data_IF_757645034000
#
_entry.id   IF_757645034000
#
_cell.length_a   1.000
_cell.length_b   1.000
_cell.length_c   1.000
_cell.angle_alpha   90.00
_cell.angle_beta   90.00
_cell.angle_gamma   90.00
#
_symmetry.space_group_name_H-M   'P 1'
#
loop_
_entity.id
_entity.type
_entity.pdbx_description
1 polymer ?
#
# COMPACT_ATOMS: atom_id res chain seq x y z
N UNK A 1 18.26 17.63 16.12
CA UNK A 1 17.25 17.92 16.03
C UNK A 1 16.50 17.56 17.72
N UNK A 2 15.57 18.74 18.29
CA UNK A 2 15.16 18.10 19.53
C UNK A 2 14.76 16.81 19.58
N UNK A 3 14.94 16.63 20.48
CA UNK A 3 14.47 14.92 21.29
C UNK A 3 12.74 14.20 21.58
N UNK A 4 12.22 15.99 20.91
CA UNK A 4 10.86 15.83 21.18
C UNK A 4 9.91 16.47 20.26
N UNK A 5 10.35 16.17 18.70
CA UNK A 5 9.65 16.81 18.16
C UNK A 5 8.51 15.66 17.20
N UNK A 6 7.42 16.01 17.01
CA UNK A 6 6.57 14.89 16.72
C UNK A 6 7.38 14.99 15.44
N UNK A 7 7.26 13.19 14.55
CA UNK A 7 7.38 13.15 13.51
C UNK A 7 6.61 13.27 12.41
N UNK A 8 6.48 13.85 11.16
CA UNK A 8 5.68 14.12 9.52
C UNK A 8 5.95 13.31 8.76
N UNK A 9 4.84 12.60 8.73
CA UNK A 9 4.82 11.38 7.89
C UNK A 9 3.88 12.12 6.25
N UNK A 10 4.46 12.03 5.01
CA UNK A 10 3.89 12.06 3.95
C UNK A 10 3.36 10.39 3.55
N UNK A 11 2.42 10.43 3.70
CA UNK A 11 1.69 9.08 3.11
C UNK A 11 1.28 8.69 1.81
N UNK A 12 1.78 8.27 0.82
CA UNK A 12 1.18 8.53 -0.93
C UNK A 12 0.78 7.46 -1.13
N UNK A 13 -0.44 6.89 -1.60
CA UNK A 13 -1.29 5.96 -2.55
C UNK A 13 -1.82 6.49 -3.64
N UNK A 14 -2.38 5.60 -4.86
CA UNK A 14 -3.03 5.70 -5.79
C UNK A 14 -4.59 5.52 -5.39
N UNK A 15 -5.04 5.66 -4.19
CA UNK A 15 -6.53 6.04 -4.38
C UNK A 15 -6.62 5.63 -2.71
N UNK A 16 -7.48 4.62 -2.16
CA UNK A 16 -7.90 4.78 -0.89
C UNK A 16 -7.37 3.00 -0.17
N UNK A 17 -6.19 2.49 -0.93
CA UNK A 17 -5.74 1.20 -0.21
C UNK A 17 -4.56 1.90 0.06
N UNK A 18 -3.99 2.95 0.41
CA UNK A 18 -3.21 3.39 1.20
C UNK A 18 -3.38 3.62 2.58
N UNK A 19 -4.72 3.14 3.17
CA UNK A 19 -5.45 3.54 4.49
C UNK A 19 -5.13 2.42 5.26
N UNK A 20 -4.67 1.08 4.32
CA UNK A 20 -4.10 -0.13 5.15
C UNK A 20 -3.23 0.10 6.07
N UNK A 21 -2.20 0.80 4.82
CA UNK A 21 -1.04 1.10 5.42
C UNK A 21 -0.85 2.22 6.73
N UNK A 22 -1.62 3.14 6.76
CA UNK A 22 -1.51 3.82 7.20
C UNK A 22 -2.32 3.45 8.66
N UNK A 23 -3.17 2.33 8.65
CA UNK A 23 -3.77 1.83 10.00
C UNK A 23 -2.41 1.37 10.57
N UNK A 24 -1.80 0.28 10.01
CA UNK A 24 -0.35 -0.16 10.59
C UNK A 24 0.52 1.19 11.31
N UNK A 25 0.87 1.72 10.25
CA UNK A 25 1.39 3.24 10.88
C UNK A 25 0.75 3.72 12.20
N UNK A 26 -0.41 3.71 12.55
CA UNK A 26 -1.00 4.18 13.32
C UNK A 26 -0.70 3.06 14.12
N UNK A 27 -0.78 1.98 14.57
CA UNK A 27 0.03 1.32 15.44
C UNK A 27 1.35 1.31 16.20
N UNK A 28 2.48 1.43 14.90
CA UNK A 28 3.66 1.12 15.37
C UNK A 28 4.37 2.89 15.78
N UNK A 29 3.60 3.87 15.66
CA UNK A 29 3.97 5.27 14.93
C UNK A 29 2.85 5.80 15.92
N UNK A 30 2.18 5.74 16.57
CA UNK A 30 0.68 6.43 16.69
C UNK A 30 0.86 8.20 17.22
N UNK A 31 2.45 8.85 17.38
CA UNK A 31 2.49 9.76 17.68
C UNK A 31 2.63 10.76 16.34
N UNK A 32 2.84 10.12 15.07
CA UNK A 32 3.26 11.08 14.10
C UNK A 32 1.88 11.48 12.88
N UNK A 33 2.18 12.97 12.92
CA UNK A 33 1.20 13.82 11.88
C UNK A 33 1.74 12.90 10.53
N UNK A 34 0.23 13.34 10.35
CA UNK A 34 0.09 12.19 8.81
C UNK A 34 -0.66 13.21 7.55
N UNK A 35 0.36 13.75 6.74
CA UNK A 35 -0.58 13.56 5.28
C UNK A 35 -0.46 12.87 4.40
N UNK A 36 -1.89 12.24 4.51
CA UNK A 36 -2.43 11.30 3.47
C UNK A 36 -2.43 11.91 2.08
N UNK A 37 -2.03 11.06 0.97
CA UNK A 37 -2.15 11.79 -0.16
C UNK A 37 -3.00 10.82 -1.33
N UNK A 38 -3.88 11.10 -2.02
CA UNK A 38 -4.27 9.87 -2.78
C UNK A 38 -4.49 10.74 -4.08
N UNK A 39 -3.68 10.01 -5.24
CA UNK A 39 -4.18 10.12 -6.29
C UNK A 39 -5.17 9.86 -6.96
N UNK A 40 -6.02 9.79 -6.91
CA UNK A 40 -7.26 9.44 -6.85
C UNK A 40 -8.17 9.78 -8.33
N UNK A 41 -7.16 10.90 -8.58
CA UNK A 41 -7.39 11.63 -10.31
C UNK A 41 -6.99 10.42 -11.41
N UNK A 42 -5.87 10.00 -11.20
CA UNK A 42 -5.03 8.51 -12.06
C UNK A 42 -5.18 7.51 -11.78
N UNK A 43 -5.89 6.96 -11.18
CA UNK A 43 -6.56 5.95 -10.32
C UNK A 43 -7.23 5.08 -11.77
N UNK A 44 -6.87 3.59 -11.99
CA UNK A 44 -5.93 3.13 -11.20
C UNK A 44 -4.13 3.15 -12.21
N UNK A 45 -3.22 3.06 -11.39
CA UNK A 45 -2.24 3.37 -12.39
C UNK A 45 -1.30 2.34 -12.46
N UNK A 46 -2.12 1.07 -12.86
CA UNK A 46 -2.14 0.36 -13.69
C UNK A 46 -1.97 -0.03 -15.41
N UNK A 47 -2.91 1.37 -15.56
CA UNK A 47 -2.66 1.84 -17.10
C UNK A 47 -1.84 2.73 -17.10
N UNK A 48 -0.58 2.95 -16.32
CA UNK A 48 0.00 3.93 -16.88
C UNK A 48 1.42 3.49 -17.42
N UNK A 49 2.33 3.82 -18.10
CA UNK A 49 3.56 3.78 -18.65
C UNK A 49 4.57 3.98 -17.68
N UNK A 50 5.52 3.13 -16.97
CA UNK A 50 6.41 3.47 -16.28
C UNK A 50 7.25 5.10 -16.35
N UNK A 51 6.94 5.40 -17.19
CA UNK A 51 7.79 7.14 -17.44
C UNK A 51 6.82 7.77 -17.03
N UNK A 52 5.64 7.55 -17.25
CA UNK A 52 4.46 8.83 -16.90
C UNK A 52 4.08 8.29 -15.38
N UNK A 53 4.39 7.39 -15.20
CA UNK A 53 4.05 7.20 -13.96
C UNK A 53 4.97 7.80 -12.64
N UNK A 54 6.31 7.28 -12.84
CA UNK A 54 7.14 8.01 -12.16
C UNK A 54 7.24 9.35 -12.38
N UNK A 55 7.17 10.03 -13.28
CA UNK A 55 7.14 11.45 -13.54
C UNK A 55 6.01 12.25 -13.03
N UNK A 56 4.70 11.50 -12.53
CA UNK A 56 3.14 11.96 -12.07
C UNK A 56 3.41 11.41 -10.59
N UNK A 57 3.80 10.45 -9.96
CA UNK A 57 4.17 10.59 -8.59
C UNK A 57 5.21 11.57 -8.02
N UNK A 58 6.31 11.70 -8.45
CA UNK A 58 7.52 12.88 -8.51
C UNK A 58 6.40 15.00 -8.49
N UNK A 59 5.29 14.28 -9.32
CA UNK A 59 4.46 16.12 -9.41
C UNK A 59 3.97 16.10 -8.57
N UNK A 60 2.86 14.94 -8.26
CA UNK A 60 2.23 15.24 -7.39
C UNK A 60 2.30 15.61 -5.99
N UNK A 61 3.74 14.91 -5.51
CA UNK A 61 4.24 14.63 -3.95
C UNK A 61 5.29 15.98 -3.98
N UNK A 62 5.29 16.86 -4.94
CA UNK A 62 6.39 17.98 -4.63
C UNK A 62 5.37 19.32 -3.82
N UNK A 63 4.05 19.88 -3.75
CA UNK A 63 3.91 20.74 -3.24
C UNK A 63 3.56 20.27 -1.53
N UNK A 64 2.45 18.91 -1.68
CA UNK A 64 2.68 18.42 -0.18
C UNK A 64 3.44 18.11 0.96
N UNK A 65 4.68 17.68 0.15
CA UNK A 65 5.91 17.37 0.70
C UNK A 65 6.49 18.22 1.60
N UNK A 66 6.40 19.19 0.51
CA UNK A 66 7.36 20.75 1.24
C UNK A 66 5.98 21.49 2.26
N UNK A 67 4.88 21.61 1.71
CA UNK A 67 4.05 22.50 2.97
C UNK A 67 4.12 21.22 4.12
N UNK A 68 3.83 20.00 4.67
CA UNK A 68 3.75 19.02 5.35
C UNK A 68 4.86 18.97 6.07
N UNK A 69 6.14 19.99 5.85
CA UNK A 69 7.85 19.71 5.80
C UNK A 69 7.51 18.20 6.61
N UNK A 70 7.61 17.60 5.56
CA UNK A 70 7.79 15.95 5.86
C UNK A 70 9.22 15.43 6.18
N UNK A 71 9.31 14.97 7.21
CA UNK A 71 10.51 13.90 7.87
C UNK A 71 10.59 13.06 6.92
N UNK A 72 10.11 12.25 6.36
CA UNK A 72 10.08 10.98 5.63
C UNK A 72 8.67 10.98 4.92
N UNK A 73 8.45 10.44 3.71
CA UNK A 73 7.98 9.67 2.82
C UNK A 73 7.70 8.50 2.66
N UNK A 74 6.13 7.66 2.63
CA UNK A 74 6.04 6.45 2.41
C UNK A 74 4.75 6.31 1.27
N UNK A 75 5.70 5.57 0.59
CA UNK A 75 4.94 5.19 -0.88
C UNK A 75 4.26 3.74 -0.01
N UNK A 76 2.99 3.89 -0.55
CA UNK A 76 2.27 2.39 0.05
C UNK A 76 1.57 1.89 -0.85
N UNK A 77 1.35 2.32 -2.12
CA UNK A 77 1.17 1.68 -3.61
C UNK A 77 2.22 0.65 -4.24
N UNK A 78 1.79 0.14 -4.22
CA UNK A 78 3.05 -0.98 -4.57
C UNK A 78 3.18 -0.81 -6.26
N UNK A 79 1.65 -0.56 -6.77
CA UNK A 79 2.50 -0.15 -8.25
C UNK A 79 3.73 1.38 -8.34
N UNK A 80 3.42 2.49 -7.75
CA UNK A 80 3.82 3.05 -7.86
C UNK A 80 5.64 2.99 -6.98
N UNK A 81 5.31 2.10 -5.86
CA UNK A 81 7.25 1.68 -5.59
C UNK A 81 7.55 1.05 -6.38
N UNK A 82 7.29 0.14 -6.88
CA UNK A 82 8.11 -0.69 -8.02
C UNK A 82 8.51 -0.32 -9.22
N UNK A 83 8.05 1.19 -9.59
CA UNK A 83 8.08 1.93 -10.81
C UNK A 83 9.23 3.41 -10.45
N UNK A 84 8.45 4.18 -9.05
CA UNK A 84 8.89 5.26 -9.14
C UNK A 84 10.18 5.61 -8.37
N UNK A 85 10.07 4.52 -7.30
CA UNK A 85 11.63 4.59 -6.10
C UNK A 85 12.54 5.59 -6.12
N UNK A 86 13.12 4.86 -7.56
CA UNK A 86 14.38 5.33 -7.91
C UNK A 86 14.54 7.06 -8.13
N UNK A 87 13.26 7.39 -9.04
CA UNK A 87 13.12 8.56 -9.07
C UNK A 87 13.02 9.56 -8.35
N UNK A 88 12.21 9.36 -7.38
CA UNK A 88 11.67 9.28 -5.58
C UNK A 88 13.13 9.96 -5.05
N UNK A 89 13.61 8.86 -4.90
CA UNK A 89 14.91 9.00 -4.24
C UNK A 89 16.19 10.05 -4.81
N UNK A 90 15.75 10.47 -5.83
CA UNK A 90 16.78 11.39 -6.78
C UNK A 90 16.25 12.80 -6.55
N UNK A 91 14.91 12.73 -6.45
CA UNK A 91 13.92 13.90 -6.20
C UNK A 91 13.88 14.40 -4.82
N UNK A 92 13.18 13.97 -4.06
CA UNK A 92 13.42 14.42 -2.31
C UNK A 92 14.48 13.68 -1.70
N UNK A 93 15.09 14.74 -0.65
CA UNK A 93 15.99 14.93 0.30
C UNK A 93 15.53 13.71 1.47
N UNK A 94 14.47 13.30 1.82
CA UNK A 94 13.83 13.06 2.76
C UNK A 94 13.86 11.44 2.33
N UNK A 95 14.09 10.49 3.28
CA UNK A 95 14.36 8.84 3.18
C UNK A 95 12.32 8.59 3.31
N UNK A 96 12.82 7.83 1.64
CA UNK A 96 11.72 7.68 1.06
C UNK A 96 11.64 5.76 1.09
N UNK A 97 10.47 5.82 1.91
CA UNK A 97 10.07 3.94 1.99
C UNK A 97 9.42 3.59 1.26
N UNK A 98 9.20 2.79 0.27
CA UNK A 98 8.41 2.00 -0.41
C UNK A 98 7.94 0.78 0.12
N UNK A 99 6.99 0.19 -1.07
CA UNK A 99 6.39 -1.03 -0.82
C UNK A 99 6.85 -2.17 -1.16
N UNK A 100 6.98 -3.57 -1.39
CA UNK A 100 7.68 -4.25 -2.50
C UNK A 100 6.82 -6.14 -2.30
N UNK A 101 6.47 -7.05 -3.34
CA UNK A 101 5.89 -7.82 -2.09
C UNK A 101 6.51 -8.46 -1.65
N UNK A 102 6.02 -9.20 -0.38
CA UNK A 102 6.72 -9.74 0.66
C UNK A 102 7.08 -11.05 0.05
N UNK A 103 7.78 -11.49 -0.80
CA UNK A 103 8.27 -13.09 -1.42
C UNK A 103 9.20 -13.22 -0.55
N UNK A 104 10.23 -12.54 0.72
CA UNK A 104 11.36 -13.65 1.28
C UNK A 104 10.29 -14.12 2.41
N UNK A 105 9.47 -13.51 3.42
CA UNK A 105 8.33 -13.45 4.01
C UNK A 105 7.33 -14.98 3.46
N UNK A 106 7.83 -14.50 2.66
CA UNK A 106 6.26 -15.73 1.86
C UNK A 106 6.81 -17.50 1.67
N UNK A 107 7.81 -17.07 1.31
CA UNK A 107 9.13 -18.42 0.75
C UNK A 107 9.25 -19.03 2.51
N UNK A 108 9.13 -18.37 3.63
CA UNK A 108 9.95 -18.84 4.84
C UNK A 108 8.42 -19.16 5.59
N UNK A 109 7.46 -18.72 5.38
CA UNK A 109 6.08 -19.23 5.83
C UNK A 109 5.37 -20.44 5.12
N UNK A 110 5.48 -20.12 4.07
CA UNK A 110 5.20 -21.51 3.13
C UNK A 110 5.44 -22.93 3.45
N UNK A 111 4.97 -23.92 3.77
CA UNK A 111 4.87 -25.27 3.91
C UNK A 111 4.75 -26.19 3.25
N UNK A 112 3.80 -25.94 1.79
CA UNK A 112 4.45 -26.52 0.61
C UNK A 112 4.81 -26.36 -0.24
N UNK A 113 5.73 -24.81 -0.17
CA UNK A 113 6.39 -24.69 -1.07
C UNK A 113 5.89 -24.09 -2.37
N UNK A 114 4.31 -23.85 -3.00
CA UNK A 114 3.34 -23.00 -3.43
C UNK A 114 3.44 -21.69 -2.92
N UNK A 115 3.60 -20.60 -3.34
CA UNK A 115 2.82 -19.27 -3.27
C UNK A 115 2.67 -19.07 -4.23
N UNK A 116 1.56 -17.39 -4.25
CA UNK A 116 0.87 -17.15 -5.07
C UNK A 116 0.91 -15.81 -4.60
N UNK A 117 1.45 -14.31 -5.90
CA UNK A 117 1.88 -13.67 -5.27
C UNK A 117 0.51 -12.71 -6.31
N UNK A 118 -0.79 -12.31 -5.40
CA UNK A 118 -1.57 -11.52 -6.29
C UNK A 118 -1.17 -10.01 -5.92
N UNK A 119 -1.36 -9.25 -7.40
CA UNK A 119 -1.34 -7.76 -7.25
C UNK A 119 -1.83 -7.11 -8.52
N UNK A 120 -1.56 -5.94 -9.02
CA UNK A 120 -2.13 -5.86 -10.18
C UNK A 120 -1.62 -6.22 -11.13
N UNK A 121 -2.10 -5.73 -12.63
CA UNK A 121 -1.65 -6.61 -13.96
C UNK A 121 -0.24 -6.00 -13.71
N UNK A 122 -0.07 -4.43 -13.50
CA UNK A 122 1.21 -3.81 -13.89
C UNK A 122 2.56 -4.27 -12.41
N UNK A 123 2.03 -4.61 -11.23
CA UNK A 123 3.17 -5.27 -10.51
C UNK A 123 3.91 -6.57 -10.52
N UNK A 124 2.74 -7.63 -11.05
CA UNK A 124 3.25 -8.96 -11.56
C UNK A 124 4.05 -9.13 -13.13
N UNK A 125 4.08 -7.98 -13.58
CA UNK A 125 4.19 -8.21 -14.89
C UNK A 125 5.78 -7.88 -14.89
N UNK A 126 6.09 -6.84 -14.06
CA UNK A 126 7.43 -5.67 -14.12
C UNK A 126 8.60 -6.86 -13.65
N UNK A 127 9.82 -7.26 -14.16
CA UNK A 127 11.11 -8.09 -13.88
C UNK A 127 11.69 -7.60 -12.46
N UNK A 128 10.96 -6.13 -11.75
CA UNK A 128 11.19 -6.51 -10.51
C UNK A 128 10.65 -7.30 -9.48
N UNK A 129 9.57 -7.96 -9.76
CA UNK A 129 8.70 -8.92 -9.12
C UNK A 129 9.31 -10.11 -9.44
N UNK A 130 10.17 -10.61 -10.94
CA UNK A 130 10.74 -11.54 -10.57
C UNK A 130 12.20 -12.19 -10.26
N UNK A 131 12.93 -10.54 -10.57
CA UNK A 131 14.50 -10.33 -9.68
C UNK A 131 13.77 -11.01 -8.18
N UNK A 132 13.03 -9.77 -7.67
CA UNK A 132 12.63 -10.90 -6.10
C UNK A 132 12.36 -11.89 -5.66
N UNK A 133 11.61 -12.69 -6.53
CA UNK A 133 11.81 -14.26 -6.67
C UNK A 133 12.53 -14.88 -6.97
N UNK A 134 13.35 -14.32 -7.73
CA UNK A 134 15.04 -14.99 -8.17
C UNK A 134 16.04 -14.96 -6.64
N UNK A 135 16.11 -14.06 -6.26
CA UNK A 135 16.55 -13.96 -5.07
C UNK A 135 16.60 -14.22 -4.04
N UNK A 136 15.14 -14.10 -3.71
CA UNK A 136 14.30 -14.71 -2.05
C UNK A 136 13.81 -15.63 -2.06
N UNK A 137 13.30 -16.17 -3.22
CA UNK A 137 11.87 -17.06 -3.23
C UNK A 137 12.09 -18.70 -2.58
N UNK A 138 13.66 -18.72 -2.40
CA UNK A 138 14.35 -19.79 -1.46
C UNK A 138 13.92 -21.08 -2.44
N UNK A 139 13.93 -21.46 -3.15
CA UNK A 139 13.17 -23.01 -4.29
C UNK A 139 11.64 -22.87 -3.48
N UNK A 140 10.89 -22.24 -3.21
CA UNK A 140 9.58 -22.31 -3.05
C UNK A 140 8.91 -21.94 -4.79
N UNK A 141 7.52 -22.66 -5.20
CA UNK A 141 7.46 -22.46 -6.99
C UNK A 141 6.57 -20.80 -6.66
N UNK A 142 6.10 -19.85 -6.81
CA UNK A 142 5.79 -18.60 -7.21
C UNK A 142 4.74 -18.62 -8.42
N UNK A 143 3.80 -18.71 -7.98
CA UNK A 143 2.58 -18.22 -9.12
C UNK A 143 2.09 -16.55 -9.18
N UNK A 144 2.35 -16.05 -10.13
CA UNK A 144 2.23 -14.27 -10.61
C UNK A 144 0.74 -14.40 -10.84
N UNK A 145 -0.40 -13.56 -10.13
CA UNK A 145 -1.34 -13.56 -10.52
C UNK A 145 -1.83 -11.71 -10.66
N UNK A 146 -2.13 -11.66 -11.78
CA UNK A 146 -2.58 -9.99 -12.12
C UNK A 146 -3.69 -9.55 -12.07
N UNK A 147 -4.36 -9.14 -11.24
CA UNK A 147 -5.79 -8.50 -11.36
C UNK A 147 -6.31 -7.54 -11.89
N UNK A 148 -7.25 -7.09 -12.81
CA UNK A 148 -7.24 -5.91 -13.46
C UNK A 148 -7.99 -4.96 -13.06
N UNK A 149 -8.84 -6.19 -11.68
CA UNK A 149 -10.42 -5.33 -11.13
C UNK A 149 -10.33 -5.11 -10.06
N UNK A 150 -9.40 -6.02 -9.00
CA UNK A 150 -10.06 -6.35 -7.64
C UNK A 150 -9.55 -4.67 -6.62
N UNK A 151 -8.92 -4.43 -7.88
CA UNK A 151 -8.20 -2.95 -6.37
C UNK A 151 -9.58 -1.67 -6.87
N UNK A 152 -10.31 -2.49 -8.19
CA UNK A 152 -11.54 -0.96 -8.37
C UNK A 152 -12.49 -1.66 -7.92
N UNK A 153 -12.92 -2.94 -7.60
CA UNK A 153 -13.68 -3.71 -6.93
C UNK A 153 -13.87 -3.11 -4.65
N UNK A 154 -12.09 -2.96 -4.57
CA UNK A 154 -12.06 -2.49 -3.46
C UNK A 154 -12.49 -1.09 -3.29
N UNK A 155 -12.30 -0.49 -4.21
CA UNK A 155 -12.63 1.48 -4.12
C UNK A 155 -14.14 1.06 -4.38
N UNK A 156 -14.91 1.04 -5.42
CA UNK A 156 -16.49 0.68 -5.04
C UNK A 156 -16.75 0.18 -3.66
N UNK A 157 -16.36 -0.53 -3.06
CA UNK A 157 -17.13 -1.24 -1.82
C UNK A 157 -16.64 -0.11 -0.82
N UNK A 158 -15.65 0.78 -0.70
CA UNK A 158 -15.19 1.58 0.24
C UNK A 158 -15.54 2.97 -0.11
N UNK A 159 -16.26 3.78 -0.98
CA UNK A 159 -16.95 4.26 -1.50
C UNK A 159 -18.45 3.96 -1.53
N UNK A 160 -19.06 2.95 -0.82
CA UNK A 160 -20.65 2.32 -0.17
C UNK A 160 -21.22 2.04 -1.27
N UNK A 161 -20.78 1.50 -2.65
CA UNK A 161 -21.00 1.13 -3.87
C UNK A 161 -20.93 -1.30 -3.53
N UNK A 162 -22.08 -1.49 -4.29
CA UNK A 162 -22.33 -2.95 -4.10
C UNK A 162 -21.36 -3.54 -5.13
N UNK A 163 -20.71 -4.76 -4.60
CA UNK A 163 -19.56 -5.68 -5.21
C UNK A 163 -20.21 -7.38 -5.20
N UNK A 164 -20.71 -7.80 -6.09
CA UNK A 164 -20.57 -9.34 -5.81
C UNK A 164 -19.45 -10.04 -5.87
N UNK A 165 -19.75 -11.33 -4.91
CA UNK A 165 -18.77 -11.98 -4.73
C UNK A 165 -18.52 -12.90 -5.60
N UNK A 166 -18.60 -13.31 -6.52
CA UNK A 166 -18.22 -13.58 -8.14
C UNK A 166 -17.30 -13.13 -8.57
N UNK A 167 -17.52 -11.78 -8.74
CA UNK A 167 -16.28 -10.60 -9.37
C UNK A 167 -14.87 -11.06 -8.40
N UNK A 168 -15.17 -10.68 -6.96
CA UNK A 168 -13.95 -11.02 -6.21
C UNK A 168 -13.48 -12.73 -6.39
N UNK A 169 -14.49 -13.74 -6.47
CA UNK A 169 -14.02 -15.16 -6.68
C UNK A 169 -13.35 -15.58 -7.87
N UNK A 170 -13.99 -14.56 -8.71
CA UNK A 170 -13.12 -14.73 -10.58
C UNK A 170 -11.29 -14.29 -10.17
N UNK A 171 -11.17 -13.01 -9.94
CA UNK A 171 -9.99 -12.43 -9.66
C UNK A 171 -9.03 -13.06 -8.61
N UNK A 172 -9.36 -13.67 -7.30
CA UNK A 172 -8.69 -14.41 -6.92
C UNK A 172 -8.21 -16.24 -7.38
N UNK A 173 -9.16 -16.17 -7.76
CA UNK A 173 -9.56 -18.17 -7.91
C UNK A 173 -7.96 -18.40 -8.81
N UNK A 174 -6.72 -17.97 -9.60
CA UNK A 174 -5.91 -18.44 -10.32
C UNK A 174 -4.78 -18.45 -9.21
N UNK A 175 -5.04 -17.50 -7.69
CA UNK A 175 -4.23 -17.77 -7.05
C UNK A 175 -4.19 -19.42 -6.36
N UNK A 176 -5.25 -19.91 -6.54
CA UNK A 176 -5.37 -21.31 -5.99
C UNK A 176 -4.54 -22.62 -6.92
N UNK A 177 -3.37 -22.79 -7.00
CA UNK A 177 -3.15 -24.05 -8.05
C UNK A 177 -2.65 -25.52 -6.92
N UNK A 178 -3.00 -25.97 -7.70
CA UNK A 178 -2.61 -27.52 -6.85
C UNK A 178 -1.42 -28.23 -7.67
N UNK A 179 -0.09 -28.30 -7.85
CA UNK A 179 0.66 -28.91 -8.98
C UNK A 179 1.51 -29.74 -8.08
N UNK A 180 1.72 -31.41 -8.57
CA UNK A 180 2.55 -32.48 -8.12
C UNK A 180 2.40 -32.70 -6.55
N UNK A 181 0.71 -32.52 -5.82
CA UNK A 181 0.63 -32.73 -4.73
C UNK A 181 0.99 -32.05 -3.49
N UNK A 182 1.56 -30.59 -4.22
CA UNK A 182 1.49 -29.62 -3.86
C UNK A 182 0.03 -27.90 -3.74
N UNK A 183 -0.17 -27.26 -2.81
CA UNK A 183 -1.27 -27.11 -2.80
C UNK A 183 -0.57 -25.20 -2.55
N UNK A 184 -1.14 -24.43 -2.85
CA UNK A 184 -0.74 -23.00 -2.38
C UNK A 184 -1.16 -22.65 -1.09
N UNK A 185 -0.80 -22.43 -0.01
CA UNK A 185 -0.66 -21.99 1.30
C UNK A 185 -0.33 -20.70 1.71
N UNK A 186 0.19 -19.79 0.91
CA UNK A 186 0.52 -18.48 1.44
C UNK A 186 0.02 -17.69 -0.26
N UNK A 187 -0.65 -16.72 0.16
CA UNK A 187 -1.03 -15.25 -0.86
C UNK A 187 -0.28 -14.14 -0.50
N UNK A 188 0.19 -13.62 -1.04
CA UNK A 188 1.21 -11.94 -1.14
C UNK A 188 -0.12 -11.56 -1.74
N UNK A 189 -0.33 -10.44 -0.58
CA UNK A 189 -1.23 -9.33 -1.46
C UNK A 189 0.09 -7.93 -1.67
N UNK A 190 0.35 -8.20 -2.98
CA UNK A 190 1.00 -7.39 -3.60
C UNK A 190 0.29 -5.75 -4.01
N UNK A 191 -0.80 -5.24 -3.71
CA UNK A 191 -1.71 -4.25 -3.80
C UNK A 191 -2.19 -3.98 -2.61
N UNK A 192 -1.97 -2.28 -1.80
CA UNK A 192 -2.75 -1.86 -1.01
C UNK A 192 -4.17 -2.11 -0.86
N UNK A 193 -4.78 -2.36 -2.05
CA UNK A 193 -6.41 -2.39 -1.87
C UNK A 193 -6.68 -3.75 -1.21
N UNK A 194 -6.39 -4.86 -1.56
CA UNK A 194 -6.59 -6.00 -1.27
C UNK A 194 -7.04 -6.55 0.51
N UNK A 195 -5.97 -5.50 1.37
CA UNK A 195 -6.33 -6.04 2.22
C UNK A 195 -7.93 -5.65 2.77
N UNK A 196 -8.14 -4.67 2.01
CA UNK A 196 -9.56 -3.96 2.03
C UNK A 196 -10.08 -5.37 2.25
N UNK A 197 -10.67 -6.18 1.49
CA UNK A 197 -11.48 -7.24 1.00
C UNK A 197 -11.26 -8.62 1.93
N UNK A 198 -10.18 -8.36 2.60
CA UNK A 198 -9.57 -9.74 3.18
C UNK A 198 -10.79 -10.33 4.19
N UNK A 199 -12.01 -10.25 5.20
CA UNK A 199 -13.00 -11.06 4.86
C UNK A 199 -13.64 -11.57 3.59
N UNK A 200 -13.79 -11.01 2.96
CA UNK A 200 -14.28 -11.63 1.40
C UNK A 200 -13.08 -12.71 0.84
N UNK A 201 -11.97 -12.18 0.58
CA UNK A 201 -10.71 -13.09 0.63
C UNK A 201 -10.63 -14.40 0.79
N UNK A 202 -11.01 -14.22 2.27
CA UNK A 202 -11.12 -15.56 3.30
C UNK A 202 -12.59 -16.35 2.95
N UNK A 203 -13.39 -15.85 2.94
CA UNK A 203 -14.44 -16.31 2.79
C UNK A 203 -14.66 -16.91 1.56
N UNK A 204 -14.14 -16.71 0.34
CA UNK A 204 -14.13 -16.94 -0.94
C UNK A 204 -13.03 -17.85 -1.60
N UNK A 205 -12.32 -17.92 -0.43
CA UNK A 205 -11.01 -18.59 -0.99
C UNK A 205 -11.44 -20.31 -0.56
N UNK A 206 -11.18 -20.99 -2.05
CA UNK A 206 -11.31 -22.64 -2.24
C UNK A 206 -10.74 -23.50 -1.05
N UNK A 207 -9.94 -23.18 -0.34
CA UNK A 207 -9.13 -23.35 1.24
C UNK A 207 -8.35 -22.73 1.96
N UNK A 208 -8.41 -22.68 2.68
CA UNK A 208 -7.27 -21.90 3.99
C UNK A 208 -5.87 -21.56 3.41
N UNK A 209 -5.87 -20.54 3.38
CA UNK A 209 -4.10 -19.76 2.99
C UNK A 209 -3.53 -18.79 4.35
N UNK A 210 -2.75 -18.54 4.08
CA UNK A 210 -1.96 -17.24 5.15
C UNK A 210 -1.65 -16.29 3.57
N UNK A 211 -3.12 -14.96 4.28
CA UNK A 211 -2.61 -13.88 3.21
C UNK A 211 -1.68 -13.10 4.08
N UNK A 212 -0.69 -12.47 3.02
CA UNK A 212 0.43 -11.83 4.04
C UNK A 212 0.61 -10.96 3.03
N UNK A 213 -0.24 -9.72 4.30
CA UNK A 213 -0.18 -8.30 3.81
C UNK A 213 1.19 -7.72 4.95
N UNK A 214 1.66 -6.94 3.45
CA UNK A 214 2.84 -6.14 3.45
C UNK A 214 2.58 -4.94 4.91
N UNK A 215 1.86 -4.49 4.77
CA UNK A 215 1.79 -3.08 5.58
C UNK A 215 2.32 -3.26 7.67
N UNK A 216 2.30 -4.22 7.85
CA UNK A 216 3.17 -4.29 9.31
C UNK A 216 4.17 -3.94 9.16
N UNK A 217 4.88 -4.55 7.36
CA UNK A 217 6.49 -4.78 7.49
C UNK A 217 6.94 -3.42 7.17
N UNK A 218 6.11 -2.27 6.58
CA UNK A 218 5.85 -1.07 6.11
C UNK A 218 6.17 -0.16 7.34
N UNK A 219 5.39 -0.44 7.76
CA UNK A 219 5.43 0.37 9.22
C UNK A 219 6.44 0.19 10.61
N UNK A 220 6.77 -0.98 10.63
CA UNK A 220 8.46 -1.00 11.37
C UNK A 220 9.33 -1.24 10.83
N UNK A 221 9.58 -0.72 9.30
CA UNK A 221 10.38 0.02 8.21
C UNK A 221 10.45 1.57 8.83
N UNK A 222 9.32 1.65 8.30
CA UNK A 222 9.07 3.64 8.65
C UNK A 222 9.19 3.99 10.62
N UNK A 223 9.03 3.24 11.21
CA UNK A 223 9.24 2.91 12.54
C UNK A 223 11.23 3.42 12.73
N UNK A 224 11.75 1.92 12.10
CA UNK A 224 13.55 2.62 12.62
C UNK A 224 13.86 3.54 11.44
N UNK A 225 12.93 4.06 10.26
CA UNK A 225 13.66 5.45 9.95
C UNK A 225 13.36 6.40 10.98
N UNK A 226 12.23 6.56 11.12
CA UNK A 226 12.26 7.71 12.74
C UNK A 226 12.90 7.68 13.63
N UNK A 227 13.39 6.70 14.08
CA UNK A 227 14.55 5.88 15.02
C UNK A 227 15.87 6.40 14.61
N UNK A 228 16.48 6.19 13.10
CA UNK A 228 17.32 6.72 12.62
C UNK A 228 17.44 8.15 12.25
N UNK A 229 16.26 8.81 12.27
CA UNK A 229 16.48 10.22 12.04
C UNK A 229 16.26 10.93 13.90
N UNK A 230 16.19 9.92 14.54
CA UNK A 230 16.47 10.65 15.96
C UNK A 230 14.86 10.82 17.02
N UNK A 231 14.14 10.38 15.88
CA UNK A 231 12.64 10.80 16.82
C UNK A 231 12.50 9.44 17.65
N UNK A 232 11.92 10.10 18.72
CA UNK A 232 10.98 8.88 19.90
C UNK A 232 9.83 8.58 19.54
N UNK A 233 9.62 7.23 18.79
CA UNK A 233 8.53 6.57 18.30
C UNK A 233 8.14 5.08 19.01
N UNK A 234 7.15 5.07 19.40
CA UNK A 234 6.76 4.10 20.08
C UNK A 234 5.25 4.12 20.78
N UNK A 235 5.09 3.05 21.63
CA UNK A 235 3.42 3.17 22.57
C UNK A 235 3.48 4.24 23.86
N UNK A 236 2.40 4.71 23.74
CA UNK A 236 2.17 5.65 24.77
C UNK A 236 2.14 6.99 24.66
N UNK A 237 2.34 7.52 23.42
CA UNK A 237 1.49 9.06 22.79
C UNK A 237 0.58 8.97 22.03
N UNK A 238 0.05 10.20 22.15
CA UNK A 238 -1.49 10.38 21.72
C UNK A 238 -1.22 10.59 20.70
N UNK A 239 -2.64 10.04 19.37
CA UNK A 239 -2.46 10.24 18.28
C UNK A 239 -2.19 11.48 17.37
N UNK A 240 -1.21 11.63 16.66
CA UNK A 240 -0.78 13.10 15.84
C UNK A 240 -2.23 13.33 15.31
N UNK A 241 -2.19 14.71 14.53
CA UNK A 241 -2.70 14.92 13.48
C UNK A 241 -2.77 14.23 12.18
N UNK A 242 -3.97 14.13 11.46
CA UNK A 242 -3.98 13.50 9.88
C UNK A 242 -4.71 14.10 9.52
N UNK A 243 -4.05 14.82 7.67
CA UNK A 243 -5.01 15.17 6.84
C UNK A 243 -5.23 14.40 5.63
N UNK A 244 -6.16 14.35 4.65
CA UNK A 244 -6.26 13.66 3.92
C UNK A 244 -6.08 14.72 2.11
N UNK A 245 -5.73 14.41 1.41
CA UNK A 245 -5.64 15.20 0.06
C UNK A 245 -5.95 14.66 -0.96
N UNK A 246 -6.74 14.54 -1.67
CA UNK A 246 -7.40 14.04 -2.58
C UNK A 246 -7.51 14.92 -4.18
N UNK A 247 -6.47 14.49 -5.40
CA UNK A 247 -6.07 15.05 -6.31
C UNK A 247 -7.01 15.11 -7.49
N UNK A 248 -8.49 14.62 -7.32
CA UNK A 248 -9.48 15.11 -7.71
C UNK A 248 -9.80 15.97 -7.88
N UNK A 249 -10.02 16.41 -6.41
CA UNK A 249 -10.59 17.86 -6.37
C UNK A 249 -12.36 17.10 -5.38
N UNK A 250 -12.17 16.14 -6.06
CA UNK A 250 -13.91 15.74 -5.78
C UNK A 250 -14.28 15.68 -4.10
N UNK A 251 -15.75 16.29 -3.61
CA UNK A 251 -15.92 16.03 -2.45
C UNK A 251 -15.94 14.29 -2.06
N UNK A 252 -15.83 14.09 -0.86
CA UNK A 252 -15.86 12.82 -0.60
C UNK A 252 -17.32 12.19 0.01
N UNK A 253 -17.80 11.15 -0.50
CA UNK A 253 -19.52 10.45 0.28
C UNK A 253 -19.08 10.23 1.14
N UNK A 254 -20.21 11.08 2.30
CA UNK A 254 -20.71 10.50 3.88
C UNK A 254 -19.83 9.39 4.26
N UNK A 255 -19.65 8.26 3.69
CA UNK A 255 -18.82 7.09 3.51
C UNK A 255 -17.80 7.39 3.62
N UNK A 256 -17.14 7.74 2.65
CA UNK A 256 -15.70 8.04 2.74
C UNK A 256 -15.11 9.01 3.61
N UNK A 257 -15.84 10.00 4.13
CA UNK A 257 -16.05 11.27 5.13
C UNK A 257 -15.68 10.63 6.46
N UNK A 258 -16.63 9.51 6.72
CA UNK A 258 -16.74 8.86 7.94
C UNK A 258 -15.18 7.56 7.71
N UNK A 259 -14.95 6.92 6.64
CA UNK A 259 -13.47 6.19 6.76
C UNK A 259 -12.57 7.31 7.71
N UNK A 260 -12.65 8.18 6.42
CA UNK A 260 -11.21 8.74 6.92
C UNK A 260 -11.06 9.54 8.37
N UNK A 261 -12.54 9.55 9.35
CA UNK A 261 -12.27 10.44 10.22
C UNK A 261 -11.94 8.98 11.49
N UNK A 262 -12.34 7.54 11.16
CA UNK A 262 -11.62 6.79 11.85
C UNK A 262 -10.42 6.12 11.72
N UNK A 263 -9.81 6.73 10.73
CA UNK A 263 -8.41 6.62 10.54
C UNK A 263 -7.95 8.28 11.06
N UNK A 264 -8.51 9.02 11.54
CA UNK A 264 -7.73 10.76 12.08
C UNK A 264 -7.48 10.73 11.14
N UNK A 265 -8.28 11.34 9.92
CA UNK A 265 -7.61 12.06 9.01
C UNK A 265 -8.73 12.97 8.84
N UNK A 266 -8.71 14.19 8.51
CA UNK A 266 -9.10 15.21 8.11
C UNK A 266 -9.25 15.87 6.77
N UNK A 267 -10.24 15.78 5.75
CA UNK A 267 -10.16 16.54 4.62
C UNK A 267 -9.46 18.11 4.42
N UNK A 268 -8.17 18.34 3.91
CA UNK A 268 -7.54 19.42 3.46
C UNK A 268 -8.39 20.05 2.34
N UNK A 269 -9.08 21.27 2.37
CA UNK A 269 -9.95 22.18 1.61
C UNK A 269 -8.39 22.31 -0.06
N UNK A 270 -9.04 21.81 -0.77
CA UNK A 270 -8.45 21.80 -2.46
C UNK A 270 -7.92 23.59 -2.25
N UNK A 271 -8.66 24.48 -1.28
CA UNK A 271 -8.16 25.67 -1.78
C UNK A 271 -6.63 26.13 -1.15
N UNK A 272 -6.22 25.52 -0.26
CA UNK A 272 -4.82 25.38 0.16
C UNK A 272 -3.71 24.95 -0.24
N UNK A 273 -4.07 24.51 -1.43
CA UNK A 273 -2.49 24.26 -2.74
C UNK A 273 -2.64 24.62 -3.66
N UNK A 274 -2.47 26.34 -3.20
CA UNK A 274 -1.98 27.07 -4.59
C UNK A 274 -1.10 27.59 -4.63
#
# INVERSE_FOLDING_TARGET
>A
MPQNSVPRLMVFDSGLGGLTVLCALRQSVPEAAVTYLADDARFPYAALSDAELAARVCEVLAGPVAESAADAIVIACNTASTTALPALRAVFPQPVIGTVPAVKPAALLSRSGSVSVLGTSATVKRDYTRALIAEFGAGADFTLVGSARLAGLAETLMAGGEVVDEAIAAEIAPCFTETGGKRTDVVVLACTHYPLLMDRLERLAPWPVTWLDPAPAIARRTANVLADLGFAVGVGFARGAGRAIFTSGKPPTPELAALLATHGLVLANAEQCG
#
